data_IF_175064356835
#
_entry.id   IF_175064356835
#
_cell.length_a   1.000
_cell.length_b   1.000
_cell.length_c   1.000
_cell.angle_alpha   90.00
_cell.angle_beta   90.00
_cell.angle_gamma   90.00
#
_symmetry.space_group_name_H-M   'P 1'
#
loop_
_entity.id
_entity.type
_entity.pdbx_description
1 polymer ?
#
# COMPACT_ATOMS: atom_id res chain seq x y z
N UNK A 1 3.15 -19.96 -0.37
CA UNK A 1 2.89 -18.98 -0.79
C UNK A 1 2.18 -18.80 -2.30
N UNK A 2 0.46 -18.01 -2.09
CA UNK A 2 -0.48 -17.94 -3.57
C UNK A 2 -0.12 -16.32 -4.08
N UNK A 3 -0.05 -16.53 -4.65
CA UNK A 3 -0.17 -15.11 -5.61
C UNK A 3 1.18 -14.22 -5.65
N UNK A 4 2.54 -14.90 -4.79
CA UNK A 4 3.77 -14.23 -4.93
C UNK A 4 4.11 -13.03 -4.67
N UNK A 5 2.81 -12.22 -4.58
CA UNK A 5 3.05 -10.55 -4.70
C UNK A 5 4.17 -10.10 -5.88
N UNK A 6 5.18 -9.30 -4.94
CA UNK A 6 6.23 -8.56 -5.95
C UNK A 6 7.16 -9.71 -6.53
N UNK A 7 7.30 -11.04 -5.60
CA UNK A 7 8.81 -12.26 -6.05
C UNK A 7 7.90 -13.10 -6.42
N UNK A 8 7.50 -13.36 -8.10
CA UNK A 8 7.04 -14.10 -8.52
C UNK A 8 7.33 -15.38 -8.92
N UNK A 9 8.98 -15.33 -8.25
CA UNK A 9 9.35 -17.14 -8.43
C UNK A 9 9.02 -17.91 -6.95
N UNK A 10 8.53 -17.05 -6.13
CA UNK A 10 8.01 -17.96 -4.66
C UNK A 10 6.58 -18.19 -4.81
N UNK A 11 5.92 -17.76 -5.96
CA UNK A 11 4.58 -18.60 -6.29
C UNK A 11 4.68 -19.85 -6.01
N UNK A 12 3.28 -20.71 -5.51
CA UNK A 12 3.13 -22.14 -5.05
C UNK A 12 4.68 -22.33 -3.97
N UNK A 13 5.70 -21.86 -4.01
CA UNK A 13 6.76 -22.48 -2.84
C UNK A 13 5.72 -22.33 -1.26
N UNK A 14 6.85 -23.75 -0.90
CA UNK A 14 6.18 -24.11 0.54
C UNK A 14 7.41 -23.41 1.68
N UNK A 15 7.33 -22.29 1.63
CA UNK A 15 8.58 -21.39 1.92
C UNK A 15 8.93 -21.67 3.46
N UNK A 16 7.51 -21.86 4.20
CA UNK A 16 7.61 -22.31 5.29
C UNK A 16 8.34 -23.68 6.17
N UNK A 17 8.29 -24.49 5.14
CA UNK A 17 8.73 -25.32 5.07
C UNK A 17 10.14 -25.74 4.79
N UNK A 18 10.85 -24.92 3.57
CA UNK A 18 12.49 -24.68 3.35
C UNK A 18 12.96 -23.74 4.23
N UNK A 19 12.53 -22.76 5.25
CA UNK A 19 12.88 -22.26 5.91
C UNK A 19 13.20 -23.05 7.34
N UNK A 20 12.26 -23.35 8.03
CA UNK A 20 12.28 -24.58 8.92
C UNK A 20 13.81 -25.68 8.60
N UNK A 21 13.86 -26.23 6.88
CA UNK A 21 14.60 -27.41 7.08
C UNK A 21 16.00 -26.74 7.13
N UNK A 22 16.21 -25.02 6.63
CA UNK A 22 17.39 -24.74 6.45
C UNK A 22 17.92 -24.20 8.02
N UNK A 23 16.63 -23.77 9.10
CA UNK A 23 17.53 -23.37 10.18
C UNK A 23 17.10 -25.07 11.39
N UNK A 24 17.61 -26.03 10.65
CA UNK A 24 17.72 -27.29 11.41
C UNK A 24 15.99 -27.86 12.12
N UNK A 25 15.05 -27.62 11.31
CA UNK A 25 13.42 -27.86 12.01
C UNK A 25 12.78 -26.93 13.03
N UNK A 26 13.31 -26.12 13.03
CA UNK A 26 12.65 -25.15 13.75
C UNK A 26 11.26 -24.78 13.01
N UNK A 27 10.54 -24.49 14.17
CA UNK A 27 8.84 -24.64 13.32
C UNK A 27 8.87 -22.98 13.13
N UNK A 28 8.34 -23.07 12.06
CA UNK A 28 8.37 -21.14 11.44
C UNK A 28 6.70 -20.99 10.93
N UNK A 29 6.63 -20.00 11.55
CA UNK A 29 5.16 -19.15 10.90
C UNK A 29 5.50 -18.31 9.78
N UNK A 30 4.53 -18.19 8.75
CA UNK A 30 4.84 -16.85 8.05
C UNK A 30 3.42 -15.73 7.66
N UNK A 31 4.04 -15.06 7.74
CA UNK A 31 2.67 -13.73 7.26
C UNK A 31 2.85 -12.77 6.70
N UNK A 32 2.02 -11.88 5.45
CA UNK A 32 2.43 -10.87 5.07
C UNK A 32 2.70 -9.80 6.03
N UNK A 33 3.60 -9.06 5.20
CA UNK A 33 4.76 -8.04 5.89
C UNK A 33 3.46 -6.74 6.63
N UNK A 34 2.52 -6.10 5.43
CA UNK A 34 1.47 -5.48 6.00
C UNK A 34 0.85 -6.19 6.92
N UNK A 35 0.14 -7.38 7.24
CA UNK A 35 0.15 -7.83 8.12
C UNK A 35 0.34 -7.98 9.79
N UNK A 36 2.01 -8.19 9.77
CA UNK A 36 2.82 -8.13 10.36
C UNK A 36 3.37 -7.04 10.86
N UNK A 37 3.32 -5.82 10.23
CA UNK A 37 2.88 -4.90 10.91
C UNK A 37 1.51 -4.25 11.58
N UNK A 38 0.26 -4.46 11.61
CA UNK A 38 -0.85 -4.55 12.04
C UNK A 38 -0.58 -4.85 12.93
N UNK A 39 -0.13 -6.33 12.92
CA UNK A 39 -0.53 -7.12 14.52
C UNK A 39 0.97 -6.11 15.62
N UNK A 40 2.05 -5.98 15.04
CA UNK A 40 2.96 -5.43 15.81
C UNK A 40 2.14 -4.16 15.94
N UNK A 41 1.50 -3.14 15.71
CA UNK A 41 0.86 -1.97 16.31
C UNK A 41 0.04 -2.57 17.07
N UNK A 42 -0.80 -3.11 16.94
CA UNK A 42 -1.17 -3.77 18.25
C UNK A 42 -0.76 -4.22 19.25
N UNK A 43 0.26 -5.06 19.14
CA UNK A 43 0.56 -5.58 20.13
C UNK A 43 1.62 -4.72 21.07
N UNK A 44 2.56 -4.09 20.56
CA UNK A 44 3.11 -3.16 21.14
C UNK A 44 3.60 -1.14 20.67
N UNK A 45 2.31 -1.42 19.50
CA UNK A 45 2.43 0.25 18.95
C UNK A 45 1.39 0.87 18.98
N UNK A 46 0.73 1.82 18.21
CA UNK A 46 -0.62 3.04 18.70
C UNK A 46 -1.40 2.42 18.66
N UNK A 47 -1.34 1.06 18.17
CA UNK A 47 -3.43 0.25 18.46
C UNK A 47 -3.03 -0.63 19.84
N UNK A 48 -2.26 -0.52 20.39
CA UNK A 48 -2.24 -1.43 21.47
C UNK A 48 -3.56 -1.23 22.85
N UNK A 49 -4.27 -0.20 22.33
CA UNK A 49 -5.24 -0.77 23.48
C UNK A 49 -6.40 -0.55 22.61
N UNK A 50 -6.71 -1.00 20.97
CA UNK A 50 -7.64 -0.71 20.42
C UNK A 50 -7.89 -2.32 20.19
N UNK A 51 -9.32 -2.28 20.05
CA UNK A 51 -10.12 -3.80 19.68
C UNK A 51 -10.13 -4.19 18.48
N UNK A 52 -10.31 -2.81 17.85
CA UNK A 52 -10.48 -2.74 16.03
C UNK A 52 -9.42 -1.86 15.54
N UNK A 53 -8.60 -2.11 14.54
CA UNK A 53 -7.94 -1.20 13.82
C UNK A 53 -7.43 -1.64 12.02
N UNK A 54 -7.30 -0.74 11.98
CA UNK A 54 -7.03 -0.57 10.56
C UNK A 54 -5.78 0.11 10.15
N UNK A 55 -4.26 -0.73 9.72
CA UNK A 55 -3.32 -0.51 9.83
C UNK A 55 -2.96 0.01 7.97
N UNK A 56 -2.34 0.69 7.32
CA UNK A 56 -2.01 1.86 6.34
C UNK A 56 -0.93 1.35 6.22
N UNK A 57 -0.09 0.61 5.36
CA UNK A 57 1.50 0.41 4.84
C UNK A 57 2.02 1.40 3.71
N UNK A 58 2.38 2.77 3.94
CA UNK A 58 2.67 3.17 2.32
C UNK A 58 4.04 3.43 2.19
N UNK A 59 4.40 2.78 1.45
CA UNK A 59 5.48 2.72 0.87
C UNK A 59 5.92 2.57 -0.69
N UNK A 60 7.08 1.79 -0.92
CA UNK A 60 6.92 1.50 -2.76
C UNK A 60 5.58 1.09 -3.40
N UNK A 61 4.76 0.19 -2.29
CA UNK A 61 3.43 -0.77 -2.44
C UNK A 61 2.68 0.02 -1.56
N UNK A 62 1.73 -0.35 -1.68
CA UNK A 62 0.92 -0.18 -0.37
C UNK A 62 0.48 -1.22 0.05
N UNK A 63 0.84 -1.77 1.19
CA UNK A 63 -0.15 -2.94 2.58
C UNK A 63 -0.61 -2.49 3.41
N UNK A 64 -1.08 -3.25 3.96
CA UNK A 64 -1.71 -3.29 5.20
C UNK A 64 -2.32 -4.20 6.22
N UNK A 65 -3.34 -4.23 7.31
CA UNK A 65 -3.67 -5.32 7.93
C UNK A 65 -5.32 -4.90 8.66
N UNK A 66 -6.07 -5.78 8.69
CA UNK A 66 -7.33 -5.12 9.64
C UNK A 66 -7.29 -6.05 10.85
N UNK A 67 -7.64 -5.53 11.86
CA UNK A 67 -7.50 -6.24 12.98
C UNK A 67 -9.11 -5.93 13.49
N UNK A 68 -9.86 -6.93 14.17
CA UNK A 68 -11.08 -7.75 14.51
C UNK A 68 -10.61 -8.28 15.88
N UNK A 69 -11.55 -7.37 17.11
CA UNK A 69 -11.46 -8.73 18.35
C UNK A 69 -9.84 -8.43 18.85
N UNK A 70 -8.91 -7.65 18.49
CA UNK A 70 -7.29 -7.61 18.49
C UNK A 70 -6.64 -8.71 17.71
N UNK A 71 -7.55 -9.44 17.05
CA UNK A 71 -6.67 -10.54 16.03
C UNK A 71 -6.59 -9.84 14.67
N UNK A 72 -5.80 -10.89 13.95
CA UNK A 72 -5.68 -10.33 12.69
C UNK A 72 -6.99 -10.98 11.73
N UNK A 73 -7.41 -10.06 10.67
CA UNK A 73 -8.77 -10.61 9.83
C UNK A 73 -8.03 -10.36 8.55
N UNK A 74 -8.24 -12.32 7.97
CA UNK A 74 -7.26 -12.60 6.94
C UNK A 74 -8.03 -12.56 6.17
N UNK A 75 -9.62 -13.04 6.45
CA UNK A 75 -10.44 -13.52 5.60
C UNK A 75 -10.26 -15.14 4.93
N UNK A 76 -11.05 -15.76 4.15
CA UNK A 76 -10.96 -17.24 3.46
C UNK A 76 -10.09 -17.08 2.66
N UNK A 77 -9.52 -16.08 1.98
CA UNK A 77 -8.44 -16.34 1.12
C UNK A 77 -7.73 -15.46 1.34
N UNK A 78 -7.21 -15.42 2.40
CA UNK A 78 -6.50 -14.45 3.08
C UNK A 78 -6.16 -12.95 2.41
N UNK A 79 -7.11 -12.64 2.03
CA UNK A 79 -7.11 -11.70 1.09
C UNK A 79 -7.73 -9.90 1.68
N UNK A 80 -7.85 -10.34 2.80
CA UNK A 80 -8.36 -9.27 4.20
C UNK A 80 -7.21 -8.35 4.33
N UNK A 81 -7.11 -6.83 4.24
CA UNK A 81 -6.16 -6.19 4.27
C UNK A 81 -5.05 -6.13 3.45
N UNK A 82 -5.55 -6.64 2.10
CA UNK A 82 -4.66 -6.47 1.08
C UNK A 82 -5.33 -5.13 -0.46
N UNK A 83 -4.87 -4.09 0.49
CA UNK A 83 -5.13 -2.26 0.54
C UNK A 83 -5.08 -2.16 -1.09
N UNK A 84 -3.58 -2.76 -1.74
CA UNK A 84 -2.99 -2.55 -3.13
C UNK A 84 -3.88 -2.85 -4.39
N UNK A 85 -5.06 -3.37 -3.53
CA UNK A 85 -6.37 -3.63 -4.74
C UNK A 85 -7.57 -3.51 -5.01
N UNK A 86 -7.84 -2.68 -4.07
CA UNK A 86 -8.66 -1.84 -3.90
C UNK A 86 -9.30 -0.47 -4.54
N UNK A 87 -9.89 -0.40 -5.02
CA UNK A 87 -10.70 0.35 -6.25
C UNK A 87 -11.12 1.92 -5.83
N UNK A 88 -10.59 2.65 -6.38
CA UNK A 88 -10.63 4.44 -5.68
C UNK A 88 -11.99 4.77 -6.96
N UNK A 89 -11.48 4.85 -8.23
CA UNK A 89 -12.67 5.98 -8.93
C UNK A 89 -12.43 5.17 -10.53
N UNK A 90 -13.14 3.50 -11.03
CA UNK A 90 -13.08 3.03 -12.22
C UNK A 90 -14.56 3.34 -12.58
N UNK A 91 -14.52 3.79 -13.85
CA UNK A 91 -14.75 4.46 -15.01
C UNK A 91 -15.78 3.10 -15.74
N UNK A 92 -16.71 3.40 -16.35
CA UNK A 92 -17.57 1.86 -17.18
C UNK A 92 -16.69 1.51 -18.31
N UNK A 93 -15.55 2.43 -18.64
CA UNK A 93 -14.72 2.35 -19.80
C UNK A 93 -13.43 1.77 -19.40
N UNK A 94 -12.73 2.21 -17.99
CA UNK A 94 -11.84 1.60 -17.78
C UNK A 94 -12.23 -0.05 -17.43
N UNK A 95 -12.95 -0.32 -16.49
CA UNK A 95 -13.81 -1.45 -16.64
C UNK A 95 -13.54 -2.53 -17.54
N UNK A 96 -14.03 -2.07 -18.99
CA UNK A 96 -13.32 -3.01 -19.96
C UNK A 96 -12.21 -3.40 -20.36
N UNK A 97 -11.17 -2.52 -19.69
CA UNK A 97 -9.99 -2.54 -19.87
C UNK A 97 -9.03 -3.26 -18.96
N UNK A 98 -9.72 -3.40 -17.77
CA UNK A 98 -8.73 -4.24 -16.66
C UNK A 98 -7.81 -5.33 -17.18
N UNK A 99 -6.73 -5.30 -16.47
CA UNK A 99 -5.73 -6.41 -16.58
C UNK A 99 -5.39 -6.91 -15.43
N UNK A 100 -5.05 -8.23 -15.46
CA UNK A 100 -4.25 -8.79 -14.46
C UNK A 100 -3.38 -8.42 -14.16
N UNK A 101 -2.98 -7.70 -12.69
CA UNK A 101 -1.61 -7.01 -12.26
C UNK A 101 -0.56 -8.39 -12.32
N UNK A 102 -0.94 -9.72 -11.88
CA UNK A 102 -0.01 -10.64 -11.84
C UNK A 102 0.91 -10.89 -13.54
N UNK A 103 0.58 -10.40 -14.58
CA UNK A 103 0.68 -10.68 -15.83
C UNK A 103 1.32 -9.01 -16.17
N UNK A 104 1.26 -7.61 -15.51
CA UNK A 104 1.93 -6.58 -16.02
C UNK A 104 3.35 -6.09 -14.98
N UNK A 105 3.81 -5.50 -15.81
CA UNK A 105 5.00 -4.77 -14.65
C UNK A 105 4.42 -4.02 -13.96
N UNK A 106 5.20 -3.07 -13.24
CA UNK A 106 4.59 -1.80 -11.88
C UNK A 106 4.52 -0.84 -12.45
N UNK A 107 4.30 0.07 -14.15
CA UNK A 107 4.32 0.84 -14.89
C UNK A 107 3.70 0.41 -15.67
N UNK A 108 3.30 -0.60 -15.90
CA UNK A 108 1.94 -1.04 -16.76
C UNK A 108 0.73 -1.14 -15.94
N UNK A 109 0.91 -1.62 -14.59
CA UNK A 109 0.27 -1.54 -13.75
C UNK A 109 -0.75 -0.11 -13.56
N UNK A 110 0.60 0.92 -13.35
CA UNK A 110 0.22 2.08 -13.94
C UNK A 110 -0.83 2.84 -14.32
N UNK A 111 -0.37 2.21 -15.51
CA UNK A 111 -1.19 2.79 -17.02
C UNK A 111 -2.45 2.06 -17.18
N UNK A 112 -2.68 0.75 -17.01
CA UNK A 112 -3.78 -0.08 -17.01
C UNK A 112 -4.65 -0.39 -16.46
N UNK A 113 -4.58 0.21 -14.91
CA UNK A 113 -5.27 -0.25 -13.79
C UNK A 113 -5.25 1.62 -12.92
N UNK A 114 -5.04 2.78 -13.83
CA UNK A 114 -4.79 3.88 -12.75
C UNK A 114 -6.08 4.13 -11.54
N UNK A 115 -7.17 3.60 -11.87
CA UNK A 115 -7.99 3.41 -10.51
C UNK A 115 -7.75 2.53 -9.13
N UNK A 116 -6.93 1.98 -8.99
CA UNK A 116 -6.54 1.03 -7.94
C UNK A 116 -5.43 2.16 -7.53
N UNK A 117 -5.74 1.47 -5.94
CA UNK A 117 -4.89 1.93 -4.81
C UNK A 117 -3.27 2.36 -4.41
N UNK A 118 -2.94 1.38 -5.18
CA UNK A 118 -1.40 1.16 -5.36
C UNK A 118 -0.96 2.04 -6.67
N UNK A 119 -1.83 2.34 -7.98
CA UNK A 119 -1.79 3.08 -9.05
C UNK A 119 -1.90 4.86 -8.33
N UNK A 120 -2.57 4.93 -7.64
CA UNK A 120 -3.28 6.60 -6.91
C UNK A 120 -1.81 7.32 -5.98
N UNK A 121 -1.79 6.58 -4.69
CA UNK A 121 -1.16 6.91 -3.68
C UNK A 121 -0.04 6.35 -2.88
N UNK A 122 0.85 5.50 -3.86
CA UNK A 122 2.28 4.95 -3.51
C UNK A 122 3.79 5.93 -3.79
N UNK A 123 4.67 5.52 -3.09
CA UNK A 123 5.53 6.07 -3.75
C UNK A 123 6.20 6.29 -5.24
N UNK A 124 6.06 4.44 -5.68
CA UNK A 124 6.50 4.25 -6.91
C UNK A 124 5.38 4.89 -8.10
N UNK A 125 3.90 4.81 -7.39
CA UNK A 125 3.09 5.66 -8.42
C UNK A 125 3.61 7.49 -8.61
N UNK A 126 3.86 7.89 -7.21
CA UNK A 126 4.09 9.17 -7.24
C UNK A 126 5.25 9.66 -8.11
N UNK A 127 6.12 8.64 -7.55
CA UNK A 127 7.90 8.86 -8.69
C UNK A 127 7.46 9.04 -10.20
N UNK A 128 6.41 7.76 -10.70
CA UNK A 128 5.89 7.39 -11.97
C UNK A 128 5.16 8.72 -12.62
N UNK A 129 4.15 9.56 -11.86
CA UNK A 129 3.85 10.40 -12.37
C UNK A 129 4.62 11.46 -12.29
N UNK A 130 5.42 11.89 -11.32
CA UNK A 130 6.43 13.23 -11.57
C UNK A 130 7.30 12.99 -12.76
N UNK A 131 7.90 11.40 -13.15
CA UNK A 131 8.83 11.31 -14.31
C UNK A 131 8.04 11.96 -15.45
N UNK A 132 6.89 11.36 -15.72
CA UNK A 132 5.75 11.95 -17.01
C UNK A 132 5.49 13.90 -16.59
N UNK A 133 5.35 14.14 -15.46
CA UNK A 133 5.31 15.97 -15.60
C UNK A 133 6.63 16.24 -16.29
N UNK A 134 7.82 16.00 -15.54
CA UNK A 134 8.78 16.30 -15.90
C UNK A 134 9.66 15.62 -17.11
N UNK A 135 9.04 14.84 -17.41
CA UNK A 135 9.81 14.70 -18.80
C UNK A 135 10.92 13.62 -18.73
N UNK A 136 10.90 13.12 -17.55
CA UNK A 136 12.56 12.28 -17.33
C UNK A 136 11.76 10.80 -17.02
N UNK A 137 13.07 9.97 -17.36
CA UNK A 137 12.59 8.72 -17.22
C UNK A 137 12.39 8.29 -15.82
N UNK A 138 11.30 7.15 -15.61
CA UNK A 138 10.89 6.91 -14.20
C UNK A 138 11.79 6.56 -13.33
N UNK A 139 12.84 5.98 -13.42
CA UNK A 139 14.38 5.03 -12.70
C UNK A 139 15.13 6.37 -12.42
N UNK A 140 15.34 7.60 -13.33
CA UNK A 140 16.11 8.95 -12.86
C UNK A 140 15.24 9.63 -11.88
N UNK A 141 13.78 9.42 -11.37
CA UNK A 141 13.05 9.79 -10.59
C UNK A 141 13.01 9.73 -8.78
N UNK A 142 13.31 10.06 -7.95
CA UNK A 142 13.81 9.52 -6.51
C UNK A 142 12.57 10.33 -5.76
N UNK A 143 11.97 9.99 -4.58
CA UNK A 143 11.18 10.99 -3.90
C UNK A 143 11.55 11.92 -3.33
N UNK A 144 13.56 12.06 -3.41
CA UNK A 144 13.50 13.24 -2.93
C UNK A 144 13.29 14.26 -3.69
N UNK A 145 13.61 14.13 -5.05
CA UNK A 145 13.91 14.87 -5.88
C UNK A 145 12.18 15.23 -6.37
N UNK A 146 11.01 14.65 -5.98
CA UNK A 146 9.42 15.11 -5.93
C UNK A 146 9.44 16.36 -4.88
N UNK A 147 9.78 16.26 -3.62
CA UNK A 147 9.86 17.29 -2.55
C UNK A 147 10.57 18.25 -2.53
N UNK A 148 11.89 18.32 -3.47
CA UNK A 148 12.33 19.39 -4.32
C UNK A 148 11.82 20.05 -4.91
N UNK A 149 11.43 19.64 -5.98
CA UNK A 149 10.40 20.08 -6.95
C UNK A 149 8.86 20.63 -6.06
N UNK A 150 8.30 20.43 -4.80
CA UNK A 150 7.54 21.12 -4.46
C UNK A 150 7.38 22.14 -3.62
N UNK A 151 9.14 21.89 -2.99
CA UNK A 151 9.81 22.71 -2.44
C UNK A 151 9.87 24.65 -3.39
N UNK A 152 10.34 24.27 -4.57
CA UNK A 152 10.85 24.77 -5.96
C UNK A 152 9.63 25.52 -6.59
N UNK A 153 8.15 24.87 -5.95
CA UNK A 153 6.50 25.67 -6.00
C UNK A 153 6.12 25.46 -7.15
N UNK A 154 6.86 24.03 -7.74
CA UNK A 154 6.27 23.41 -8.92
C UNK A 154 4.76 22.70 -8.61
N UNK A 155 3.85 23.69 -9.35
CA UNK A 155 2.30 23.34 -9.20
C UNK A 155 1.27 22.07 -9.44
N UNK A 156 2.04 21.51 -11.37
CA UNK A 156 1.48 20.07 -11.22
C UNK A 156 2.10 18.80 -10.64
N UNK A 157 3.41 19.12 -9.66
CA UNK A 157 3.89 18.15 -8.77
C UNK A 157 3.18 18.81 -7.70
N UNK A 158 2.65 19.56 -7.10
CA UNK A 158 2.43 19.83 -5.84
C UNK A 158 0.58 19.24 -5.88
N UNK A 159 0.26 19.75 -7.36
CA UNK A 159 -1.47 18.88 -7.71
C UNK A 159 -1.49 17.28 -7.78
N UNK A 160 -0.37 16.78 -8.23
CA UNK A 160 -0.47 15.13 -8.14
C UNK A 160 -0.28 14.98 -6.95
N UNK A 161 0.75 15.38 -6.23
CA UNK A 161 0.72 14.77 -4.56
C UNK A 161 -0.15 14.94 -3.33
N UNK A 162 -0.81 16.22 -3.57
CA UNK A 162 -2.29 16.18 -2.86
C UNK A 162 -3.47 15.16 -3.75
N UNK A 163 -3.41 15.36 -4.84
CA UNK A 163 -4.50 13.89 -5.07
C UNK A 163 -3.80 12.18 -4.67
N UNK A 164 -2.68 12.45 -4.23
CA UNK A 164 -2.34 10.82 -3.70
C UNK A 164 -2.38 11.12 -2.17
N UNK A 165 -2.46 12.21 -1.59
CA UNK A 165 -2.97 12.35 0.04
C UNK A 165 -4.50 12.07 0.52
N UNK A 166 -5.37 12.61 -1.07
CA UNK A 166 -6.77 12.66 -1.27
C UNK A 166 -7.19 11.16 -1.34
N UNK A 167 -6.38 10.48 -2.18
CA UNK A 167 -6.42 9.09 -2.54
C UNK A 167 -6.43 7.97 -0.76
N UNK A 168 -5.74 8.20 -0.16
CA UNK A 168 -5.53 7.95 1.22
C UNK A 168 -5.76 8.04 2.01
N UNK A 169 -7.03 9.36 2.44
CA UNK A 169 -8.10 9.66 2.77
C UNK A 169 -9.31 9.19 2.46
N UNK A 170 -9.30 9.20 0.79
CA UNK A 170 -10.98 8.38 0.60
C UNK A 170 -10.66 6.67 1.15
N UNK A 171 -9.22 6.47 0.49
CA UNK A 171 -9.08 5.03 1.98
C UNK A 171 -9.15 4.80 3.07
N UNK A 172 -8.91 5.65 3.73
CA UNK A 172 -9.36 5.47 4.96
C UNK A 172 -10.62 5.67 5.42
N UNK A 173 -11.37 6.43 4.89
CA UNK A 173 -13.35 6.83 5.37
C UNK A 173 -13.98 5.38 4.71
N UNK A 174 -13.24 4.81 3.35
CA UNK A 174 -13.49 3.37 2.75
C UNK A 174 -13.67 2.39 4.55
N UNK A 175 -12.55 2.62 4.77
CA UNK A 175 -11.95 1.40 5.91
C UNK A 175 -12.81 1.52 7.28
N UNK A 176 -12.79 3.06 7.41
CA UNK A 176 -13.68 3.95 8.47
C UNK A 176 -15.08 2.94 8.66
N UNK A 177 -16.04 2.98 7.50
CA UNK A 177 -16.85 2.91 7.04
C UNK A 177 -17.62 1.48 6.78
N UNK A 178 -16.26 0.99 6.61
CA UNK A 178 -16.48 -0.66 6.77
C UNK A 178 -16.16 -1.56 7.95
N UNK A 179 -15.55 -1.01 8.96
CA UNK A 179 -15.11 -2.04 9.81
C UNK A 179 -15.68 -1.20 11.17
N UNK A 180 -15.90 0.25 11.07
CA UNK A 180 -15.60 0.79 12.34
C UNK A 180 -14.51 0.70 13.12
N UNK A 181 -13.31 0.79 12.89
CA UNK A 181 -12.19 0.53 13.52
C UNK A 181 -11.81 1.58 14.59
N UNK A 182 -11.61 1.20 16.29
CA UNK A 182 -11.00 2.02 17.16
C UNK A 182 -10.26 3.50 16.49
N UNK A 183 -9.06 2.55 15.50
CA UNK A 183 -8.23 3.69 14.98
C UNK A 183 -7.57 3.24 13.69
N UNK A 184 -7.31 4.09 12.86
CA UNK A 184 -6.61 3.72 11.56
C UNK A 184 -5.29 4.25 11.83
N UNK A 185 -4.29 3.54 11.43
CA UNK A 185 -2.66 3.93 11.69
C UNK A 185 -2.14 3.97 9.93
N UNK A 186 -1.35 4.91 9.80
CA UNK A 186 -0.65 5.19 8.29
C UNK A 186 0.11 5.64 9.05
N UNK A 187 1.35 4.38 7.94
CA UNK A 187 2.68 4.00 8.32
C UNK A 187 3.46 3.57 7.07
N UNK A 188 4.83 3.20 6.92
CA UNK A 188 5.62 2.83 6.25
C UNK A 188 6.69 4.35 6.00
N UNK A 189 7.37 3.53 5.07
CA UNK A 189 8.38 4.62 4.52
C UNK A 189 8.14 6.29 3.91
N UNK A 190 6.79 6.21 3.36
CA UNK A 190 6.76 7.83 3.10
C UNK A 190 5.99 8.47 4.42
N UNK A 191 5.50 7.70 5.84
CA UNK A 191 5.11 8.28 6.23
C UNK A 191 6.29 8.74 7.39
N UNK A 192 7.45 8.86 6.86
CA UNK A 192 8.85 9.82 7.58
C UNK A 192 8.90 11.22 6.75
N UNK A 193 8.65 11.88 5.91
CA UNK A 193 7.81 13.01 6.09
C UNK A 193 6.98 13.04 6.76
N UNK A 194 7.30 14.12 7.31
CA UNK A 194 6.43 15.27 8.44
C UNK A 194 5.27 16.11 8.02
N UNK A 195 5.22 15.82 6.79
CA UNK A 195 4.06 16.46 5.94
C UNK A 195 3.05 15.36 5.61
N UNK A 196 3.58 14.02 5.31
CA UNK A 196 2.27 13.12 4.26
C UNK A 196 1.11 13.00 5.46
N UNK A 197 1.39 12.58 6.97
CA UNK A 197 -0.09 12.23 7.19
C UNK A 197 -0.70 14.00 7.92
N UNK A 198 -0.19 14.52 8.19
CA UNK A 198 -1.11 15.63 8.25
C UNK A 198 -1.27 16.30 6.58
N UNK A 199 -1.08 15.96 5.72
CA UNK A 199 -1.42 16.17 4.15
C UNK A 199 -2.84 15.08 3.83
N UNK A 200 -2.69 14.25 4.40
CA UNK A 200 -3.93 12.81 4.14
C UNK A 200 -4.87 13.42 5.47
N UNK A 201 -4.64 14.29 6.72
CA UNK A 201 -5.82 15.00 7.34
C UNK A 201 -6.27 16.11 7.11
N UNK A 202 -6.10 16.37 6.06
CA UNK A 202 -7.02 17.59 5.57
C UNK A 202 -7.93 17.39 4.87
N UNK A 203 -7.89 15.94 4.65
CA UNK A 203 -9.43 15.79 3.46
C UNK A 203 -9.85 14.63 4.91
#
# INVERSE_FOLDING_TARGET
VYGGGGIKYLDGAHLGDLISEACGGVPVALENDGKCAALAEVWLGNASTATNAAVVVVGTGIGGGIIIDRKIHRGKRLLAGELSYALMNMTREEADNVRCCEELTVEETFEYNPFMVTSTCTASSITYKASKIMHMKPEEVSGEMVYQWIDEGNQEIIDMVEDSYFSIAKLCCNLYMTIDPDVILIGGGMSANPNFVPGVKRY
#
